data_IF_368555798109
#
_entry.id   IF_368555798109
#
_cell.length_a   1.000
_cell.length_b   1.000
_cell.length_c   1.000
_cell.angle_alpha   90.00
_cell.angle_beta   90.00
_cell.angle_gamma   90.00
#
_symmetry.space_group_name_H-M   'P 1'
#
loop_
_entity.id
_entity.type
_entity.pdbx_description
1 polymer ?
#
# COMPACT_ATOMS: atom_id res chain seq x y z
N UNK A 1 -5.53 -21.66 9.76
CA UNK A 1 -3.76 -21.93 9.39
C UNK A 1 -3.13 -20.42 9.00
N UNK A 2 -4.24 -20.50 7.62
CA UNK A 2 -4.45 -19.60 6.87
C UNK A 2 -4.73 -17.90 7.42
N UNK A 3 -5.16 -17.91 8.32
CA UNK A 3 -5.53 -16.54 9.13
C UNK A 3 -4.57 -16.31 9.85
N UNK A 4 -3.53 -17.67 10.53
CA UNK A 4 -2.40 -16.97 11.15
C UNK A 4 -1.27 -16.49 10.50
N UNK A 5 -0.92 -16.70 9.30
CA UNK A 5 0.00 -16.05 8.30
C UNK A 5 -0.13 -14.88 8.13
N UNK A 6 -1.78 -14.36 7.31
CA UNK A 6 -2.05 -13.18 7.11
C UNK A 6 -2.07 -11.89 8.29
N UNK A 7 -2.21 -12.53 9.70
CA UNK A 7 -2.51 -11.58 10.77
C UNK A 7 -0.93 -11.43 11.07
N UNK A 8 0.00 -12.37 10.64
CA UNK A 8 1.49 -12.34 10.98
C UNK A 8 2.09 -11.13 10.14
N UNK A 9 1.82 -11.76 8.51
CA UNK A 9 2.20 -10.58 7.59
C UNK A 9 1.83 -9.24 7.89
N UNK A 10 0.41 -9.02 8.10
CA UNK A 10 -0.44 -7.68 8.75
C UNK A 10 0.65 -6.87 9.53
N UNK A 11 1.21 -7.56 10.49
CA UNK A 11 1.80 -7.36 11.90
C UNK A 11 3.16 -6.62 11.34
N UNK A 12 3.69 -7.62 10.33
CA UNK A 12 5.00 -6.83 10.01
C UNK A 12 5.28 -5.32 9.10
N UNK A 13 4.23 -6.04 8.00
CA UNK A 13 3.52 -4.22 7.35
C UNK A 13 3.83 -3.32 8.33
N UNK A 14 2.83 -3.71 9.36
CA UNK A 14 2.98 -2.45 10.46
C UNK A 14 3.93 -2.21 10.92
N UNK A 15 5.14 -2.78 11.22
CA UNK A 15 6.26 -2.75 11.74
C UNK A 15 6.67 -1.68 10.92
N UNK A 16 7.10 -2.40 9.74
CA UNK A 16 7.46 -1.39 8.59
C UNK A 16 7.51 -0.19 7.70
N UNK A 17 5.72 0.08 8.03
CA UNK A 17 5.52 1.18 7.13
C UNK A 17 4.60 2.03 8.51
N UNK A 18 4.50 1.65 9.91
CA UNK A 18 4.10 2.79 10.62
C UNK A 18 2.53 3.06 10.82
N UNK A 19 1.89 2.25 9.77
CA UNK A 19 0.80 2.42 9.42
C UNK A 19 -0.26 1.12 10.06
N UNK A 20 -1.53 1.17 10.23
CA UNK A 20 -2.43 -0.17 10.81
C UNK A 20 -2.80 -0.53 9.52
N UNK A 21 -2.96 -1.92 8.88
CA UNK A 21 -3.26 -2.91 7.99
C UNK A 21 -4.05 -3.54 8.53
N UNK A 22 -4.60 -3.68 9.87
CA UNK A 22 -5.42 -4.92 10.42
C UNK A 22 -6.60 -4.89 9.35
N UNK A 23 -7.01 -6.23 9.04
CA UNK A 23 -8.37 -6.34 8.45
C UNK A 23 -9.57 -6.10 9.37
N UNK A 24 -11.10 -6.20 8.45
CA UNK A 24 -12.14 -5.66 9.48
C UNK A 24 -12.48 -6.83 10.50
N UNK A 25 -11.78 -6.29 11.78
CA UNK A 25 -12.51 -6.81 13.13
C UNK A 25 -14.13 -6.78 13.36
N UNK A 26 -14.71 -7.70 13.92
CA UNK A 26 -16.01 -7.77 14.60
C UNK A 26 -16.76 -6.59 14.64
N UNK A 27 -15.95 -5.44 15.78
CA UNK A 27 -15.94 -4.40 16.02
C UNK A 27 -15.12 -3.55 16.27
N UNK A 28 -15.67 -2.13 14.86
CA UNK A 28 -14.51 -1.47 14.92
C UNK A 28 -14.30 -1.24 13.13
N UNK A 29 -13.94 -0.23 12.95
CA UNK A 29 -13.62 0.43 11.53
C UNK A 29 -12.35 -0.78 11.20
N UNK A 30 -12.05 -0.88 9.74
CA UNK A 30 -11.06 -1.85 9.24
C UNK A 30 -9.86 -1.15 8.71
N UNK A 31 -8.53 -0.77 8.98
CA UNK A 31 -7.34 0.07 8.87
C UNK A 31 -6.42 -0.70 6.98
N UNK A 32 -7.13 -1.96 6.94
CA UNK A 32 -6.99 -2.35 5.41
C UNK A 32 -7.90 -3.15 4.78
N UNK A 33 -7.74 -3.61 3.31
CA UNK A 33 -8.63 -4.29 2.73
C UNK A 33 -8.33 -5.54 3.25
N UNK A 34 -8.35 -7.11 3.02
CA UNK A 34 -7.73 -8.36 2.90
C UNK A 34 -7.07 -8.05 1.95
N UNK A 35 -6.32 -9.43 2.18
CA UNK A 35 -4.65 -9.35 1.03
C UNK A 35 -5.79 -10.27 -0.21
N UNK A 36 -5.40 -9.40 -1.21
CA UNK A 36 -5.59 -9.61 -2.74
C UNK A 36 -4.59 -10.27 -2.92
N UNK A 37 -4.94 -11.83 -3.64
CA UNK A 37 -4.03 -12.66 -3.99
C UNK A 37 -4.46 -12.60 -6.10
N UNK A 38 -2.87 -12.36 -6.74
CA UNK A 38 -3.48 -12.52 -8.32
C UNK A 38 -2.13 -13.08 -8.52
N UNK A 39 -2.45 -13.80 -9.73
CA UNK A 39 -1.72 -14.45 -10.71
C UNK A 39 -1.91 -14.01 -12.24
N UNK A 40 -1.14 -13.43 -12.73
CA UNK A 40 -0.63 -13.59 -13.84
C UNK A 40 0.00 -14.55 -14.90
N UNK A 41 -0.32 -15.47 -15.47
CA UNK A 41 0.31 -16.25 -16.59
C UNK A 41 0.88 -15.52 -17.73
N UNK A 42 1.43 -16.27 -18.77
CA UNK A 42 1.79 -15.68 -20.10
C UNK A 42 0.76 -14.27 -20.94
N UNK A 43 1.82 -13.68 -21.22
CA UNK A 43 0.68 -11.84 -21.84
C UNK A 43 0.06 -11.49 -20.63
N UNK A 44 -0.30 -12.12 -19.83
CA UNK A 44 -0.91 -11.44 -18.02
C UNK A 44 -0.56 -10.20 -17.66
N UNK A 45 -1.40 -9.27 -17.62
CA UNK A 45 -0.93 -7.53 -17.47
C UNK A 45 -2.23 -7.17 -16.97
N UNK A 46 -1.67 -5.26 -16.67
CA UNK A 46 -2.76 -4.91 -16.20
C UNK A 46 -2.15 -3.72 -16.19
N UNK A 47 -3.62 -2.68 -17.00
CA UNK A 47 -3.04 -1.47 -17.55
C UNK A 47 -2.83 -0.73 -16.62
N UNK A 48 -2.39 0.54 -16.84
CA UNK A 48 -2.11 1.60 -16.28
C UNK A 48 -3.22 2.71 -15.55
N UNK A 49 -3.15 2.34 -14.09
CA UNK A 49 -4.19 3.00 -12.93
C UNK A 49 -3.59 3.38 -12.06
N UNK A 50 -4.65 4.52 -11.23
CA UNK A 50 -4.29 4.53 -9.87
C UNK A 50 -4.91 3.46 -8.97
N UNK A 51 -4.27 3.35 -7.49
CA UNK A 51 -5.57 2.70 -6.94
C UNK A 51 -6.18 3.67 -5.99
N UNK A 52 -6.34 4.37 -5.84
CA UNK A 52 -7.27 5.15 -5.49
C UNK A 52 -9.01 4.86 -5.69
N UNK A 53 -9.74 5.08 -5.08
CA UNK A 53 -11.28 4.67 -5.65
C UNK A 53 -12.11 5.81 -6.36
N UNK A 54 -10.96 6.79 -7.13
CA UNK A 54 -11.89 7.95 -7.66
C UNK A 54 -13.00 7.28 -8.20
N UNK A 55 -14.30 7.96 -7.60
CA UNK A 55 -15.60 8.11 -7.80
C UNK A 55 -16.82 6.72 -7.44
N UNK A 56 -16.13 5.68 -6.89
CA UNK A 56 -17.06 5.05 -6.29
C UNK A 56 -17.58 5.49 -4.56
N UNK A 57 -18.27 6.36 -4.27
CA UNK A 57 -19.47 6.39 -3.29
C UNK A 57 -20.14 4.97 -2.60
N UNK A 58 -19.29 4.47 -2.23
CA UNK A 58 -19.48 2.61 -1.95
C UNK A 58 -19.88 3.12 -0.27
N UNK A 59 -20.70 2.72 0.31
CA UNK A 59 -20.81 2.52 1.80
C UNK A 59 -18.90 2.01 2.31
N UNK A 60 -18.59 1.29 1.87
CA UNK A 60 -16.92 1.29 1.83
C UNK A 60 -16.16 2.47 2.37
N UNK A 61 -16.30 3.59 1.40
CA UNK A 61 -15.58 4.79 1.12
C UNK A 61 -16.16 5.74 2.39
N UNK A 62 -17.25 5.42 2.38
CA UNK A 62 -17.72 6.53 3.70
C UNK A 62 -17.21 5.64 4.79
N UNK A 63 -16.99 4.38 5.28
CA UNK A 63 -16.75 3.63 6.69
C UNK A 63 -15.16 3.80 6.37
N UNK A 64 -14.17 4.12 5.67
CA UNK A 64 -12.72 3.75 5.72
C UNK A 64 -12.09 4.86 5.37
N UNK A 65 -12.64 6.08 4.50
CA UNK A 65 -11.59 6.77 3.66
C UNK A 65 -11.17 5.89 2.64
N UNK A 66 -10.38 7.00 1.78
CA UNK A 66 -9.60 6.54 0.34
C UNK A 66 -8.27 5.45 1.14
N UNK A 67 -7.97 4.61 -0.23
CA UNK A 67 -6.82 4.15 -0.08
C UNK A 67 -5.45 4.94 0.20
N UNK A 68 -5.00 5.42 1.11
CA UNK A 68 -3.73 6.04 1.47
C UNK A 68 -2.64 5.64 1.06
N UNK A 69 -2.23 4.09 0.83
CA UNK A 69 -1.00 3.51 0.38
C UNK A 69 -1.74 2.11 -0.44
N UNK A 70 -0.53 1.88 -0.77
CA UNK A 70 -0.21 0.25 -1.11
C UNK A 70 0.55 -0.52 -0.89
N UNK A 71 0.60 -2.07 -0.09
CA UNK A 71 1.74 -2.76 -0.09
C UNK A 71 1.43 -3.60 -1.00
N UNK A 72 2.53 -4.07 -1.86
CA UNK A 72 2.44 -5.17 -3.09
C UNK A 72 3.73 -6.01 -2.71
N UNK A 73 3.33 -7.15 -2.22
CA UNK A 73 4.39 -8.34 -1.82
C UNK A 73 4.85 -8.94 -3.02
N UNK A 74 5.62 -9.65 -3.76
CA UNK A 74 6.06 -10.81 -5.20
C UNK A 74 6.33 -11.69 -4.25
N UNK A 75 4.92 -13.37 -4.65
CA UNK A 75 5.42 -13.92 -4.47
C UNK A 75 5.81 -15.27 -5.29
N UNK A 76 6.22 -14.81 -6.54
CA UNK A 76 6.70 -15.60 -7.17
C UNK A 76 7.90 -14.74 -7.78
N UNK A 77 9.17 -15.68 -8.16
CA UNK A 77 9.60 -14.59 -9.33
C UNK A 77 9.46 -14.77 -10.84
N UNK A 78 9.79 -13.88 -11.82
CA UNK A 78 9.50 -14.18 -13.20
C UNK A 78 10.42 -14.14 -14.08
N UNK A 79 10.84 -15.39 -14.87
CA UNK A 79 12.13 -15.15 -15.66
C UNK A 79 12.08 -14.49 -16.93
N UNK A 80 10.95 -13.97 -17.44
CA UNK A 80 11.21 -12.42 -18.35
C UNK A 80 10.13 -12.13 -18.38
N UNK A 81 9.77 -10.46 -18.13
CA UNK A 81 8.32 -9.62 -18.39
C UNK A 81 7.81 -9.28 -16.65
N UNK A 82 6.66 -8.76 -16.78
CA UNK A 82 6.18 -9.01 -15.56
C UNK A 82 6.79 -7.78 -14.70
N UNK A 83 7.35 -7.36 -14.73
CA UNK A 83 7.42 -5.67 -13.67
C UNK A 83 6.61 -4.84 -13.80
N UNK A 84 6.56 -4.34 -12.10
CA UNK A 84 5.79 -3.47 -11.98
C UNK A 84 6.76 -2.03 -12.52
N UNK A 85 5.57 -1.17 -13.43
CA UNK A 85 5.89 -0.05 -13.79
C UNK A 85 5.62 1.14 -13.13
N UNK A 86 5.91 2.39 -12.82
CA UNK A 86 5.55 3.54 -12.08
C UNK A 86 5.38 4.57 -13.29
N UNK A 87 5.01 4.71 -14.25
CA UNK A 87 4.84 5.43 -16.01
C UNK A 87 5.51 6.99 -15.71
N UNK A 88 4.88 7.22 -14.68
CA UNK A 88 4.99 9.24 -14.70
C UNK A 88 6.34 9.14 -13.83
N UNK A 89 6.73 8.34 -12.96
CA UNK A 89 7.95 8.31 -11.95
C UNK A 89 8.84 7.86 -12.82
N UNK A 90 8.96 6.78 -13.80
CA UNK A 90 10.10 6.69 -14.89
C UNK A 90 10.84 5.34 -13.87
N UNK A 91 9.80 4.56 -13.19
CA UNK A 91 10.82 3.25 -12.24
C UNK A 91 10.28 2.23 -13.17
N UNK A 92 10.72 1.08 -12.85
CA UNK A 92 10.30 0.03 -13.31
C UNK A 92 10.93 -1.14 -12.34
N UNK A 93 10.28 -2.15 -11.71
CA UNK A 93 11.09 -2.80 -11.14
C UNK A 93 10.91 -4.46 -11.57
N UNK A 94 11.34 -5.04 -11.11
CA UNK A 94 11.51 -6.56 -11.53
C UNK A 94 10.86 -7.01 -10.64
N UNK A 95 10.00 -8.14 -10.92
CA UNK A 95 9.33 -9.20 -9.58
C UNK A 95 10.51 -9.70 -8.95
N UNK A 96 10.83 -10.24 -7.90
CA UNK A 96 11.79 -11.08 -7.05
C UNK A 96 10.91 -11.52 -5.88
N UNK A 97 11.04 -13.20 -5.81
CA UNK A 97 9.88 -13.33 -4.84
C UNK A 97 10.87 -13.04 -3.51
N UNK A 98 9.48 -12.76 -2.51
CA UNK A 98 10.03 -12.04 -1.02
C UNK A 98 9.76 -10.54 -0.84
N UNK A 99 10.56 -9.76 -2.14
CA UNK A 99 10.08 -8.82 -1.95
C UNK A 99 9.08 -8.03 -2.21
N UNK A 100 8.77 -6.85 -1.46
CA UNK A 100 7.80 -6.18 -1.34
C UNK A 100 7.89 -4.69 -2.02
N UNK A 101 6.73 -3.95 -2.29
CA UNK A 101 6.76 -2.35 -3.04
C UNK A 101 6.00 -1.70 -1.99
N UNK A 102 6.18 -0.40 -1.54
CA UNK A 102 5.70 -0.15 -0.76
C UNK A 102 5.20 1.26 -1.52
N UNK A 103 4.23 2.52 -1.52
CA UNK A 103 4.16 3.51 -1.74
C UNK A 103 2.59 4.38 -1.36
N UNK A 104 2.86 5.50 -1.20
CA UNK A 104 1.23 6.38 -0.41
C UNK A 104 0.81 6.50 -2.21
N UNK A 105 -0.71 5.96 -2.37
CA UNK A 105 -1.10 6.49 -3.48
C UNK A 105 -1.98 8.25 -3.59
N UNK A 106 -1.55 9.01 -2.10
CA UNK A 106 -2.22 9.93 -1.56
C UNK A 106 -0.91 11.04 -1.53
N UNK A 107 -1.22 12.10 -1.54
CA UNK A 107 -0.36 13.13 -1.05
C UNK A 107 -0.65 13.37 0.76
N UNK A 108 -0.22 14.17 1.41
CA UNK A 108 -0.52 14.23 2.88
C UNK A 108 -1.70 14.92 3.10
N UNK A 109 -1.98 15.88 2.17
CA UNK A 109 -3.59 16.64 1.94
C UNK A 109 -4.55 15.80 1.07
N UNK A 110 -4.32 14.34 0.99
CA UNK A 110 -5.45 13.24 0.52
C UNK A 110 -5.99 13.18 -0.75
N UNK A 111 -4.96 14.20 -1.78
CA UNK A 111 -5.16 14.40 -2.89
C UNK A 111 -4.69 13.43 -3.53
N UNK A 112 -5.37 12.81 -4.88
CA UNK A 112 -3.91 11.91 -5.68
C UNK A 112 -2.98 12.26 -6.45
N UNK A 113 -1.79 11.43 -5.64
CA UNK A 113 -0.15 11.29 -6.24
C UNK A 113 -0.01 11.24 -7.49
N UNK A 114 0.28 11.95 -8.81
CA UNK A 114 0.11 11.47 -9.65
C UNK A 114 1.36 11.03 -10.34
N UNK A 115 2.10 10.73 -9.40
CA UNK A 115 3.76 10.00 -9.75
C UNK A 115 3.54 8.36 -9.28
N UNK A 116 2.37 8.25 -8.81
CA UNK A 116 1.84 6.67 -9.02
C UNK A 116 0.81 5.70 -9.56
N UNK A 117 0.89 6.81 -10.57
CA UNK A 117 -0.03 5.65 -12.08
C UNK A 117 1.30 4.23 -12.29
N UNK A 118 0.84 3.62 -12.49
CA UNK A 118 1.12 2.62 -11.91
C UNK A 118 0.55 1.62 -13.26
N UNK A 119 1.17 0.17 -13.68
CA UNK A 119 0.73 -0.95 -14.38
C UNK A 119 1.70 -2.12 -14.01
N UNK A 120 1.30 -3.52 -14.80
CA UNK A 120 1.72 -4.55 -14.69
C UNK A 120 2.30 -4.83 -15.91
N UNK A 121 3.60 -4.83 -16.36
CA UNK A 121 4.07 -4.75 -17.41
C UNK A 121 3.25 -6.91 -17.78
N UNK A 122 3.45 -6.83 -19.07
CA UNK A 122 2.84 -8.93 -19.87
C UNK A 122 4.34 -9.31 -19.10
N UNK A 123 3.62 -10.88 -18.46
CA UNK A 123 4.69 -11.79 -18.11
C UNK A 123 4.49 -12.67 -19.74
N UNK A 124 6.03 -12.14 -19.86
CA UNK A 124 6.57 -13.14 -20.87
C UNK A 124 6.91 -14.49 -21.03
N UNK A 125 7.25 -14.56 -19.91
CA UNK A 125 8.26 -16.14 -19.58
C UNK A 125 7.63 -16.24 -18.26
N UNK A 126 7.31 -17.65 -17.32
CA UNK A 126 7.13 -17.80 -16.11
C UNK A 126 5.74 -17.88 -15.52
N UNK A 127 5.60 -17.15 -14.46
CA UNK A 127 4.48 -16.72 -13.67
C UNK A 127 4.22 -15.92 -12.78
N UNK A 128 3.65 -14.52 -12.57
CA UNK A 128 3.66 -13.79 -11.97
C UNK A 128 2.28 -14.02 -10.74
N UNK A 129 2.83 -14.21 -9.68
CA UNK A 129 1.76 -14.26 -7.93
C UNK A 129 2.22 -12.48 -7.42
N UNK A 130 1.30 -12.50 -7.05
CA UNK A 130 1.47 -10.84 -6.37
C UNK A 130 0.45 -11.21 -4.87
N UNK A 131 0.60 -10.73 -4.10
CA UNK A 131 -0.61 -10.22 -3.34
C UNK A 131 -0.41 -8.21 -2.70
N UNK A 132 -1.74 -8.37 -2.56
CA UNK A 132 -1.64 -6.63 -2.63
C UNK A 132 -2.14 -6.47 -0.93
N UNK A 133 -1.88 -5.14 -0.58
CA UNK A 133 -2.50 -4.67 0.47
C UNK A 133 -2.64 -3.61 0.47
N UNK A 134 -4.27 -3.11 0.26
CA UNK A 134 -4.62 -1.43 0.51
C UNK A 134 -4.78 -0.92 1.61
N UNK A 135 -4.86 0.37 2.08
CA UNK A 135 -4.43 0.68 3.39
C UNK A 135 -4.96 1.77 2.86
N UNK A 136 -6.31 2.16 4.25
CA UNK A 136 -7.08 3.15 4.35
C UNK A 136 -7.24 4.40 5.34
N UNK A 137 -7.39 5.07 4.51
CA UNK A 137 -7.09 6.66 5.69
C UNK A 137 -7.82 6.65 7.21
N UNK A 138 -8.90 6.51 7.35
CA UNK A 138 -9.46 6.55 8.63
C UNK A 138 -8.98 5.88 9.68
N UNK A 139 -8.94 4.66 9.57
CA UNK A 139 -7.91 3.70 10.28
C UNK A 139 -6.49 4.21 10.72
N UNK A 140 -6.18 4.91 10.07
CA UNK A 140 -4.95 5.01 10.21
C UNK A 140 -4.42 7.21 10.03
N UNK A 141 -6.05 8.11 10.73
CA UNK A 141 -5.67 8.95 10.87
C UNK A 141 -4.98 9.64 11.88
N UNK A 142 -4.91 8.94 13.26
CA UNK A 142 -3.87 9.08 14.04
C UNK A 142 -2.52 8.95 14.02
N UNK A 143 -2.43 7.68 13.61
CA UNK A 143 -1.06 7.31 12.98
C UNK A 143 -0.42 7.94 12.13
N UNK A 144 -0.99 8.59 11.63
CA UNK A 144 -0.13 9.12 10.22
C UNK A 144 -1.12 10.57 9.67
N UNK A 145 -0.59 11.69 10.45
CA UNK A 145 -1.28 12.91 10.19
C UNK A 145 -0.96 13.56 9.36
N UNK A 146 -2.39 14.55 8.47
CA UNK A 146 -1.94 15.44 7.65
C UNK A 146 -0.39 16.19 7.58
N UNK A 147 0.26 16.63 6.74
CA UNK A 147 1.20 17.33 6.39
C UNK A 147 0.71 19.02 6.95
N UNK A 148 2.33 19.60 7.88
CA UNK A 148 2.10 20.37 8.08
C UNK A 148 1.82 22.12 7.46
N UNK A 149 1.60 21.92 5.79
CA UNK A 149 1.52 22.68 4.72
C UNK A 149 1.11 21.89 3.85
N UNK A 150 0.24 22.55 2.84
CA UNK A 150 -0.07 21.24 1.28
C UNK A 150 0.60 20.97 0.66
N UNK A 151 2.07 21.41 0.40
CA UNK A 151 2.83 20.97 0.23
C UNK A 151 4.06 19.64 0.94
N UNK A 152 3.66 19.74 1.55
CA UNK A 152 4.11 18.41 2.37
C UNK A 152 4.35 17.19 1.68
N UNK A 153 5.34 16.24 2.30
CA UNK A 153 5.41 15.28 1.70
C UNK A 153 5.60 13.97 2.68
N UNK A 154 5.16 12.86 2.24
CA UNK A 154 5.16 11.84 3.25
C UNK A 154 6.62 11.51 4.21
N UNK A 155 7.21 11.72 3.42
CA UNK A 155 8.93 12.08 4.24
C UNK A 155 8.62 13.19 5.52
N UNK A 156 8.11 14.37 5.20
CA UNK A 156 7.78 15.20 6.76
C UNK A 156 7.34 14.48 7.28
N UNK A 157 5.98 14.40 7.03
CA UNK A 157 5.13 13.80 7.76
C UNK A 157 5.65 12.41 8.75
N UNK A 158 6.30 11.65 8.58
CA UNK A 158 7.05 10.11 9.29
C UNK A 158 8.10 10.97 9.88
N UNK A 159 8.85 11.88 9.62
CA UNK A 159 9.90 12.34 10.66
C UNK A 159 8.81 12.93 12.14
N UNK A 160 7.82 13.73 11.82
CA UNK A 160 6.74 14.11 12.76
C UNK A 160 6.27 13.03 13.46
N UNK A 161 5.94 12.34 13.30
CA UNK A 161 5.38 10.81 13.92
C UNK A 161 6.84 10.35 14.41
N UNK A 162 7.86 10.00 14.08
CA UNK A 162 8.98 9.35 14.30
C UNK A 162 9.72 10.41 15.90
N UNK A 163 9.31 11.66 15.52
CA UNK A 163 9.81 12.42 17.07
C UNK A 163 8.67 12.08 18.34
N UNK A 164 7.59 12.29 17.66
CA UNK A 164 6.57 12.22 18.47
C UNK A 164 6.51 10.68 19.29
N UNK A 165 7.10 9.61 18.02
CA UNK A 165 7.19 8.41 19.58
C UNK A 165 8.71 8.41 20.31
N UNK A 166 9.62 9.05 19.41
CA UNK A 166 10.86 9.46 20.84
C UNK A 166 10.51 9.90 21.60
N UNK A 167 9.85 10.84 22.02
CA UNK A 167 9.41 11.85 22.97
C UNK A 167 8.76 11.23 23.80
N UNK A 168 7.30 10.63 24.02
CA UNK A 168 6.68 9.46 24.36
C UNK A 168 7.98 8.48 25.01
N UNK A 169 8.97 7.93 24.99
CA UNK A 169 10.12 6.97 25.66
C UNK A 169 11.27 7.81 26.04
N UNK A 170 11.30 9.02 26.58
CA UNK A 170 12.60 9.54 27.16
C UNK A 170 12.23 9.65 28.53
N UNK A 171 12.86 8.79 29.36
CA UNK A 171 12.94 8.57 30.36
C UNK A 171 13.00 10.24 31.53
N UNK A 172 11.94 10.13 32.20
CA UNK A 172 12.24 11.10 33.18
C UNK A 172 12.79 11.17 34.13
#
# INVERSE_FOLDING_TARGET
MQEVTAARLSARITDVTGLDVTDRQPFGPSSGEPFQLVNYGLGGHYSAHFDILKSQQTDYLRESGERIATFLLYLSDVDIGGHTVFVDAGISVAPVKGMALFWYNTNPALEQEPLTLHAGCPVLKGHKWIANKWIWTYGNMYRHPCGPSPNSTHLKVERIVNRRRHNIHAPH
#
